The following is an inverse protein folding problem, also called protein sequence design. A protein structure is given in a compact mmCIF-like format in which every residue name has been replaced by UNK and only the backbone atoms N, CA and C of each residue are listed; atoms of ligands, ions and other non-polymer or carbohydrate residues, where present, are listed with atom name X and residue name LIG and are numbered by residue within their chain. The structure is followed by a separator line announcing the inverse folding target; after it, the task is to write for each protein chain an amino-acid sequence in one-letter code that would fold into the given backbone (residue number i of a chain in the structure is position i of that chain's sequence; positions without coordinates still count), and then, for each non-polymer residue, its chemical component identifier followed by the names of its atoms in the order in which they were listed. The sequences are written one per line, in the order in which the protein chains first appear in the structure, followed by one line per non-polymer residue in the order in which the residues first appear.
data_IF_180100835996
#
_entry.id   IF_180100835996
#
_cell.length_a   1.000
_cell.length_b   1.000
_cell.length_c   1.000
_cell.angle_alpha   90.00
_cell.angle_beta   90.00
_cell.angle_gamma   90.00
#
_symmetry.space_group_name_H-M   'P 1'
#
loop_
_entity.id
_entity.type
_entity.pdbx_description
1 polymer ?
#
# COMPACT_ATOMS: atom_id res chain seq x y z
N UNK A 1 -43.79 16.13 -20.53
CA UNK A 1 -42.64 15.26 -21.13
C UNK A 1 -41.40 16.87 -21.07
N UNK A 2 -40.69 16.72 -20.97
CA UNK A 2 -39.18 17.25 -21.22
C UNK A 2 -38.55 16.75 -19.86
N UNK A 3 -36.72 16.61 -19.82
CA UNK A 3 -35.92 16.39 -19.13
C UNK A 3 -35.13 17.30 -19.10
N UNK A 4 -35.03 17.74 -17.50
CA UNK A 4 -33.94 18.23 -17.17
C UNK A 4 -32.32 17.86 -17.26
N UNK A 5 -31.36 18.52 -17.94
CA UNK A 5 -30.15 18.09 -18.14
C UNK A 5 -29.43 19.18 -17.50
N UNK A 6 -28.60 18.89 -16.29
CA UNK A 6 -27.74 19.84 -15.58
C UNK A 6 -26.09 19.02 -15.85
N UNK A 7 -25.36 19.58 -16.78
CA UNK A 7 -23.98 19.06 -17.11
C UNK A 7 -22.95 19.42 -16.12
N UNK A 8 -22.30 18.61 -15.78
CA UNK A 8 -21.50 18.62 -14.56
C UNK A 8 -20.51 20.21 -14.66
N UNK A 9 -20.11 20.19 -13.40
CA UNK A 9 -18.94 21.54 -13.44
C UNK A 9 -17.74 20.26 -12.97
N UNK A 10 -16.84 19.94 -14.00
CA UNK A 10 -15.54 19.76 -13.53
C UNK A 10 -14.28 20.49 -13.16
N UNK A 11 -13.64 20.80 -12.00
CA UNK A 11 -12.77 21.91 -11.71
C UNK A 11 -11.73 21.13 -12.30
N UNK A 12 -11.25 21.79 -13.35
CA UNK A 12 -9.48 21.85 -13.38
C UNK A 12 -8.65 22.91 -12.67
N UNK A 13 -7.58 22.01 -11.33
CA UNK A 13 -6.71 22.53 -10.78
C UNK A 13 -5.58 22.63 -12.12
N UNK A 14 -4.92 23.93 -11.90
CA UNK A 14 -3.82 24.52 -12.87
C UNK A 14 -3.38 25.35 -12.04
N UNK A 15 -1.80 24.67 -12.29
CA UNK A 15 -0.72 25.64 -10.79
C UNK A 15 0.37 26.13 -11.98
N UNK A 16 1.29 26.96 -12.23
CA UNK A 16 2.55 27.15 -12.73
C UNK A 16 3.74 27.29 -11.97
N UNK A 17 4.45 27.06 -12.37
CA UNK A 17 5.76 27.00 -13.35
C UNK A 17 7.08 26.60 -13.64
N UNK A 18 7.83 26.45 -15.04
CA UNK A 18 7.61 25.95 -15.69
C UNK A 18 8.85 25.12 -15.97
N UNK A 19 8.13 23.94 -17.41
CA UNK A 19 9.43 23.71 -18.17
C UNK A 19 8.60 22.88 -19.64
N UNK A 20 9.27 23.60 -20.80
CA UNK A 20 8.76 23.18 -21.48
C UNK A 20 9.11 21.45 -22.30
N UNK A 21 9.05 20.37 -21.60
CA UNK A 21 8.78 19.51 -22.33
C UNK A 21 6.76 18.95 -22.80
N UNK A 22 6.71 18.71 -23.64
CA UNK A 22 5.24 18.35 -23.97
C UNK A 22 4.76 17.49 -23.47
N UNK A 23 4.13 18.03 -22.34
CA UNK A 23 3.41 16.51 -21.44
C UNK A 23 2.26 16.30 -22.25
N UNK A 24 2.41 14.38 -21.77
CA UNK A 24 1.63 14.16 -22.28
C UNK A 24 0.51 14.22 -22.22
N UNK A 25 -1.00 14.22 -22.82
CA UNK A 25 -2.11 14.42 -23.19
C UNK A 25 -2.89 13.39 -21.74
N UNK A 26 -3.30 13.76 -21.09
CA UNK A 26 -3.85 13.63 -19.39
C UNK A 26 -4.23 11.69 -19.88
N UNK A 27 -3.14 10.73 -19.44
CA UNK A 27 -3.31 9.16 -19.66
C UNK A 27 -4.81 8.67 -18.79
N UNK A 28 -5.43 7.84 -19.51
CA UNK A 28 -6.59 6.89 -18.87
C UNK A 28 -6.20 5.64 -18.71
N UNK A 29 -6.79 4.92 -17.64
CA UNK A 29 -6.36 3.81 -16.37
C UNK A 29 -5.94 2.77 -17.77
N UNK A 30 -6.34 2.89 -18.70
CA UNK A 30 -6.61 1.81 -19.15
C UNK A 30 -4.97 1.69 -20.02
N UNK A 31 -4.07 3.06 -20.37
CA UNK A 31 -3.43 3.15 -20.64
C UNK A 31 -2.27 3.34 -19.74
N UNK A 32 -2.43 3.81 -18.31
CA UNK A 32 -1.55 3.21 -17.51
C UNK A 32 -0.98 1.74 -16.87
N UNK A 33 -1.92 0.84 -16.77
CA UNK A 33 -2.06 -0.32 -16.65
C UNK A 33 -1.46 -1.44 -17.58
N UNK A 34 -1.28 -0.37 -19.02
CA UNK A 34 -0.19 -1.53 -19.87
C UNK A 34 1.63 -1.28 -20.04
N UNK A 35 1.62 -0.15 -19.16
CA UNK A 35 3.03 0.46 -18.78
C UNK A 35 3.53 -0.54 -17.62
N UNK A 36 4.91 -0.92 -18.00
CA UNK A 36 5.80 -1.15 -16.43
C UNK A 36 6.10 0.34 -15.98
N UNK A 37 6.25 0.52 -14.86
CA UNK A 37 6.70 1.57 -14.09
C UNK A 37 7.66 2.60 -14.81
N UNK A 38 8.63 1.63 -14.82
CA UNK A 38 10.12 2.51 -15.89
C UNK A 38 9.20 3.32 -17.15
N UNK A 39 8.11 2.73 -17.82
CA UNK A 39 7.90 3.49 -19.11
C UNK A 39 6.65 4.47 -18.32
N UNK A 40 6.54 4.62 -17.40
CA UNK A 40 5.39 5.51 -17.01
C UNK A 40 6.03 6.31 -16.32
N UNK A 41 7.13 6.27 -15.49
CA UNK A 41 8.03 7.15 -15.34
C UNK A 41 8.80 8.11 -16.45
N UNK A 42 9.22 7.42 -17.33
CA UNK A 42 9.63 7.78 -18.44
C UNK A 42 8.62 8.86 -19.31
N UNK A 43 7.49 8.28 -19.35
CA UNK A 43 6.39 8.79 -20.30
C UNK A 43 6.45 9.79 -19.72
N UNK A 44 5.58 10.21 -18.19
CA UNK A 44 5.28 11.44 -17.65
C UNK A 44 6.47 12.44 -17.31
N UNK A 45 8.01 11.83 -17.50
CA UNK A 45 9.59 12.75 -17.65
C UNK A 45 9.84 13.29 -17.11
N UNK A 46 10.28 12.24 -15.96
CA UNK A 46 10.42 11.88 -15.05
C UNK A 46 11.08 10.17 -14.64
N UNK A 47 12.63 10.10 -14.88
CA UNK A 47 13.26 8.48 -14.73
C UNK A 47 13.75 8.85 -12.91
N UNK A 48 13.75 9.82 -12.26
CA UNK A 48 14.60 9.93 -10.85
C UNK A 48 13.84 8.95 -9.98
N UNK A 49 14.34 9.05 -8.91
CA UNK A 49 13.76 8.22 -7.61
C UNK A 49 12.35 8.63 -7.62
N UNK A 50 11.92 10.02 -7.92
CA UNK A 50 10.68 10.85 -7.58
C UNK A 50 9.80 10.28 -8.40
N UNK A 51 9.94 10.32 -9.83
CA UNK A 51 9.41 9.68 -10.62
C UNK A 51 8.90 8.30 -11.11
N UNK A 52 9.46 7.31 -10.09
CA UNK A 52 9.50 5.92 -9.54
C UNK A 52 8.30 5.96 -9.11
N UNK A 53 8.72 7.25 -7.90
CA UNK A 53 7.78 6.63 -7.23
C UNK A 53 5.82 7.46 -7.74
N UNK A 54 5.65 8.45 -8.02
CA UNK A 54 4.97 8.98 -9.12
C UNK A 54 4.14 8.01 -9.54
N UNK A 55 5.06 7.15 -10.70
CA UNK A 55 4.87 6.24 -11.86
C UNK A 55 3.91 5.05 -10.75
N UNK A 56 4.38 4.47 -9.50
CA UNK A 56 3.76 3.70 -8.64
C UNK A 56 2.69 4.13 -8.50
N UNK A 57 2.67 5.38 -7.59
CA UNK A 57 1.05 5.79 -7.31
C UNK A 57 0.21 6.27 -8.21
N UNK A 58 0.67 6.50 -9.40
CA UNK A 58 -0.23 6.81 -10.57
C UNK A 58 -0.96 5.24 -10.99
N UNK A 59 0.24 4.12 -11.40
CA UNK A 59 -0.65 2.83 -11.53
C UNK A 59 -1.35 2.22 -10.79
N UNK A 60 -0.81 2.44 -9.08
CA UNK A 60 -1.68 1.29 -7.96
C UNK A 60 -3.48 1.92 -8.26
N UNK A 61 -2.83 3.90 -8.39
CA UNK A 61 -4.52 3.90 -8.28
C UNK A 61 -5.43 3.68 -9.24
N UNK A 62 -4.44 3.51 -10.50
CA UNK A 62 -5.36 2.89 -12.15
C UNK A 62 -5.73 1.60 -11.44
N UNK A 63 -5.10 0.70 -11.02
CA UNK A 63 -5.73 -0.57 -10.60
C UNK A 63 -6.30 -0.70 -9.36
N UNK A 64 -6.40 0.03 -8.51
CA UNK A 64 -7.83 0.33 -8.00
C UNK A 64 -8.76 0.50 -8.14
N UNK A 65 -9.22 1.78 -8.84
CA UNK A 65 -10.18 2.27 -9.99
C UNK A 65 -10.63 1.14 -10.61
N UNK A 66 -9.88 0.50 -11.49
CA UNK A 66 -10.20 -0.89 -11.89
C UNK A 66 -10.83 -1.99 -11.10
N UNK A 67 -10.24 -2.41 -10.01
CA UNK A 67 -10.55 -3.11 -9.32
C UNK A 67 -11.71 -2.91 -8.24
N UNK A 68 -12.01 -1.45 -7.65
CA UNK A 68 -13.29 -1.41 -7.06
C UNK A 68 -14.60 -0.99 -7.87
N UNK A 69 -14.20 -0.47 -9.45
CA UNK A 69 -14.91 -0.68 -10.67
C UNK A 69 -15.86 -2.36 -10.68
N UNK A 70 -15.16 -2.67 -11.10
CA UNK A 70 -15.52 -4.28 -10.98
C UNK A 70 -16.36 -4.92 -10.15
N UNK A 71 -15.53 -4.79 -8.36
CA UNK A 71 -16.56 -5.17 -7.71
C UNK A 71 -17.76 -4.71 -6.93
N UNK A 72 -17.27 -3.77 -7.41
CA UNK A 72 -18.26 -2.42 -7.01
C UNK A 72 -19.91 -2.55 -8.50
N UNK A 73 -20.13 -3.44 -9.28
CA UNK A 73 -20.93 -3.72 -9.93
C UNK A 73 -21.58 -4.84 -9.71
N UNK A 74 -21.00 -5.52 -8.28
CA UNK A 74 -21.74 -6.46 -7.42
C UNK A 74 -21.92 -6.67 -6.05
N UNK A 75 -20.94 -5.88 -5.47
CA UNK A 75 -21.05 -4.99 -3.86
C UNK A 75 -20.32 -4.13 -3.84
N UNK A 76 -21.02 -3.18 -3.41
CA UNK A 76 -20.31 -2.16 -2.44
C UNK A 76 -19.82 -2.83 -0.83
N UNK A 77 -20.26 -3.60 -0.37
CA UNK A 77 -19.87 -4.40 0.99
C UNK A 77 -18.15 -5.11 0.73
N UNK A 78 -18.02 -5.54 -0.61
CA UNK A 78 -17.10 -6.22 -1.32
C UNK A 78 -16.00 -5.28 -1.43
N UNK A 79 -16.21 -4.25 -2.13
CA UNK A 79 -15.58 -2.88 -2.69
C UNK A 79 -14.93 -2.33 -0.91
N UNK A 80 -15.65 -2.46 -0.04
CA UNK A 80 -15.34 -2.14 1.84
C UNK A 80 -14.40 -3.21 2.29
N UNK A 81 -14.41 -4.56 2.25
CA UNK A 81 -13.80 -5.25 2.74
C UNK A 81 -12.52 -5.39 2.10
N UNK A 82 -12.38 -5.40 0.78
CA UNK A 82 -11.05 -5.02 0.20
C UNK A 82 -10.28 -3.59 0.97
N UNK A 83 -11.00 -2.62 1.01
CA UNK A 83 -10.60 -1.67 0.94
C UNK A 83 -9.88 -1.50 2.23
N UNK A 84 -10.36 -2.41 3.69
CA UNK A 84 -9.87 -3.02 4.42
C UNK A 84 -8.37 -3.35 4.67
N UNK A 85 -8.50 -4.86 3.78
CA UNK A 85 -7.13 -5.03 3.75
C UNK A 85 -6.42 -4.63 2.87
N UNK A 86 -6.22 -3.65 2.15
CA UNK A 86 -5.95 -2.36 1.15
C UNK A 86 -4.59 -1.62 2.74
N UNK A 87 -5.52 -1.40 3.25
CA UNK A 87 -5.30 -0.45 4.50
C UNK A 87 -4.31 -1.28 5.32
N UNK A 88 -4.90 -2.42 5.46
CA UNK A 88 -3.74 -3.10 7.04
C UNK A 88 -2.66 -3.56 5.80
N UNK A 89 -2.26 -3.97 4.54
CA UNK A 89 -1.30 -4.22 4.01
C UNK A 89 -0.29 -2.98 3.59
N UNK A 90 -1.05 -1.81 3.24
CA UNK A 90 -0.22 -0.90 3.45
C UNK A 90 0.43 -0.13 4.53
N UNK A 91 -0.44 0.06 5.49
CA UNK A 91 0.25 -0.09 7.14
C UNK A 91 1.17 -0.87 7.76
N UNK A 92 1.30 -1.99 7.59
CA UNK A 92 1.81 -3.19 7.75
C UNK A 92 3.01 -3.08 6.69
N UNK A 93 3.25 -2.72 5.80
CA UNK A 93 4.16 -2.45 4.72
C UNK A 93 4.99 -1.39 5.20
N UNK A 94 4.86 -0.07 5.75
CA UNK A 94 5.05 0.95 6.13
C UNK A 94 5.84 0.96 6.94
N UNK A 95 5.49 -0.03 7.82
CA UNK A 95 5.49 -0.11 8.91
C UNK A 95 7.12 -1.55 9.46
N UNK A 96 7.27 -1.92 8.37
CA UNK A 96 8.19 -2.84 7.88
C UNK A 96 9.67 -1.88 7.41
N UNK A 97 9.36 -0.90 6.93
CA UNK A 97 10.69 -0.21 6.40
C UNK A 97 10.83 1.11 7.24
N UNK A 98 9.77 1.38 8.07
CA UNK A 98 10.53 2.21 9.44
C UNK A 98 10.98 1.60 10.38
N UNK A 99 10.98 0.35 10.83
CA UNK A 99 11.84 -0.57 11.17
C UNK A 99 13.39 -0.95 10.95
N UNK A 100 13.30 -0.99 9.79
CA UNK A 100 14.44 -1.27 8.95
C UNK A 100 14.91 0.53 9.26
N UNK A 101 14.23 1.07 8.89
CA UNK A 101 14.90 2.95 9.27
C UNK A 101 15.28 3.37 10.53
N UNK A 102 14.62 2.57 11.85
CA UNK A 102 15.22 3.03 12.75
C UNK A 102 16.18 2.46 13.18
N UNK A 103 16.47 0.87 12.54
CA UNK A 103 17.71 -0.15 12.51
C UNK A 103 19.08 0.41 11.88
N UNK A 104 18.99 0.87 10.85
CA UNK A 104 20.00 1.52 9.87
C UNK A 104 20.10 3.47 10.15
N UNK A 105 19.82 3.81 11.02
CA UNK A 105 20.46 4.97 11.51
C UNK A 105 18.97 6.09 10.29
N UNK A 106 18.01 5.78 9.77
CA UNK A 106 17.62 6.58 9.09
C UNK A 106 17.25 6.77 7.99
N UNK A 107 17.60 7.71 7.40
CA UNK A 107 17.51 8.37 5.58
C UNK A 107 16.19 8.04 4.82
N UNK A 108 16.40 8.86 3.45
CA UNK A 108 14.92 8.84 3.25
C UNK A 108 14.56 7.79 1.95
N UNK A 109 15.39 6.59 1.84
CA UNK A 109 15.49 5.83 0.88
C UNK A 109 13.98 5.16 1.46
N UNK A 110 13.98 4.80 2.88
CA UNK A 110 13.12 3.76 3.27
C UNK A 110 11.29 4.73 2.75
N UNK A 111 11.39 5.84 2.28
CA UNK A 111 9.98 6.87 2.08
C UNK A 111 9.76 6.47 0.85
N UNK A 112 10.72 6.48 -0.25
CA UNK A 112 10.57 6.09 -1.37
C UNK A 112 10.67 4.39 -1.65
N UNK A 113 10.78 3.93 -0.71
CA UNK A 113 10.09 2.51 -0.91
C UNK A 113 8.96 1.94 -0.58
N UNK A 114 8.48 3.15 0.45
CA UNK A 114 7.44 2.87 0.93
C UNK A 114 6.01 3.39 -0.30
N UNK A 115 6.35 4.09 -1.19
CA UNK A 115 5.62 4.94 -2.09
C UNK A 115 5.44 3.82 -2.91
N UNK A 116 7.17 2.86 -3.19
CA UNK A 116 6.58 2.30 -4.46
C UNK A 116 6.19 0.70 -3.95
N UNK A 117 5.79 0.66 -3.06
CA UNK A 117 5.21 -0.82 -2.51
C UNK A 117 3.36 -0.63 -2.71
N UNK A 118 3.01 0.50 -3.01
CA UNK A 118 1.48 0.45 -3.06
C UNK A 118 1.25 -0.61 -4.67
N UNK A 119 2.04 -0.26 -5.69
CA UNK A 119 1.74 -0.91 -7.28
C UNK A 119 1.49 -2.46 -7.08
N UNK A 120 3.32 -2.70 -6.27
CA UNK A 120 2.89 -4.19 -5.27
C UNK A 120 2.06 -4.82 -5.18
N UNK A 121 1.25 -3.65 -3.75
CA UNK A 121 0.10 -4.11 -3.10
C UNK A 121 -1.18 -4.13 -3.82
N UNK A 122 -1.56 -3.23 -4.60
CA UNK A 122 -2.76 -3.27 -5.56
C UNK A 122 -2.73 -4.20 -6.67
N UNK A 123 -1.37 -4.80 -7.39
CA UNK A 123 -1.29 -5.92 -8.05
C UNK A 123 -2.04 -7.63 -6.83
N UNK A 124 -1.21 -7.00 -5.69
CA UNK A 124 -1.71 -8.38 -4.95
C UNK A 124 -3.17 -8.43 -4.76
N UNK A 125 -3.88 -7.16 -4.74
CA UNK A 125 -5.05 -7.17 -4.30
C UNK A 125 -5.97 -7.60 -5.23
N UNK A 126 -5.74 -7.03 -6.44
CA UNK A 126 -6.43 -7.29 -8.10
C UNK A 126 -6.23 -9.07 -8.24
N UNK A 127 -5.27 -9.38 -8.02
CA UNK A 127 -5.12 -10.77 -8.13
C UNK A 127 -5.83 -11.75 -7.22
N UNK A 128 -5.90 -11.40 -5.79
CA UNK A 128 -6.76 -12.41 -5.12
C UNK A 128 -8.03 -11.65 -4.55
N UNK A 129 -8.50 -10.35 -5.39
CA UNK A 129 -10.06 -9.92 -5.11
C UNK A 129 -10.77 -10.80 -4.42
N UNK A 130 -11.35 -11.30 -5.28
CA UNK A 130 -12.52 -12.23 -4.76
C UNK A 130 -12.41 -12.72 -3.72
N UNK A 131 -11.13 -13.51 -3.17
CA UNK A 131 -11.02 -13.96 -2.12
C UNK A 131 -11.36 -13.16 -0.72
N UNK A 132 -10.79 -12.19 -1.18
CA UNK A 132 -10.36 -11.36 -0.10
C UNK A 132 -11.32 -9.97 0.59
N UNK A 133 -12.04 -10.02 -0.88
CA UNK A 133 -13.64 -9.01 -0.45
C UNK A 133 -15.02 -9.85 -0.66
N UNK A 134 -14.16 -11.49 0.09
CA UNK A 134 -15.28 -12.40 0.66
C UNK A 134 -15.97 -11.77 1.98
N UNK A 135 -17.22 -12.35 2.30
CA UNK A 135 -17.18 -12.21 3.58
C UNK A 135 -16.68 -12.88 4.40
N UNK A 136 -16.24 -12.27 6.05
CA UNK A 136 -15.34 -13.31 6.25
C UNK A 136 -16.32 -14.92 7.12
N UNK A 137 -15.29 -15.98 7.01
CA UNK A 137 -15.68 -17.26 7.51
C UNK A 137 -15.68 -17.40 8.65
N UNK A 138 -16.78 -17.97 9.16
CA UNK A 138 -17.14 -18.44 10.94
C UNK A 138 -16.00 -18.69 11.33
N UNK A 139 -15.12 -20.04 10.33
CA UNK A 139 -13.98 -21.06 10.61
C UNK A 139 -12.36 -19.62 11.23
N UNK A 140 -12.68 -19.65 12.44
CA UNK A 140 -11.25 -18.45 12.84
C UNK A 140 -10.03 -19.62 13.35
N UNK A 141 -9.83 -20.11 12.24
CA UNK A 141 -8.11 -20.85 12.41
C UNK A 141 -7.32 -19.70 13.17
N UNK A 142 -6.89 -19.82 14.17
CA UNK A 142 -5.43 -18.76 14.53
C UNK A 142 -4.49 -18.65 13.57
N UNK A 143 -4.07 -17.68 12.77
CA UNK A 143 -2.95 -17.79 12.20
C UNK A 143 -1.62 -17.70 12.80
N UNK A 144 -0.43 -19.24 12.63
CA UNK A 144 0.69 -19.19 13.51
C UNK A 144 1.60 -18.23 13.04
N UNK A 145 1.37 -16.89 12.79
CA UNK A 145 2.56 -16.27 12.46
C UNK A 145 2.97 -14.88 13.55
N UNK A 146 4.51 -15.07 13.75
CA UNK A 146 4.88 -14.26 15.13
C UNK A 146 6.11 -13.06 14.14
N UNK A 147 5.37 -12.53 13.71
CA UNK A 147 6.12 -11.27 13.10
C UNK A 147 6.30 -9.91 13.74
N UNK A 148 5.71 -9.74 14.56
CA UNK A 148 5.64 -8.61 15.62
C UNK A 148 7.26 -8.98 16.61
N UNK A 149 7.52 -10.15 17.10
CA UNK A 149 8.68 -10.43 17.96
C UNK A 149 9.87 -9.55 17.05
N UNK A 150 10.81 -10.23 16.05
CA UNK A 150 11.39 -9.90 15.11
C UNK A 150 11.22 -8.45 14.91
N UNK A 151 10.75 -7.68 14.83
CA UNK A 151 10.43 -6.33 14.24
C UNK A 151 10.88 -5.51 15.20
N UNK A 152 10.20 -5.88 16.64
CA UNK A 152 10.82 -5.13 17.73
C UNK A 152 12.12 -5.54 18.10
N UNK A 153 12.56 -6.69 18.00
CA UNK A 153 13.98 -6.75 18.45
C UNK A 153 14.95 -5.97 17.52
N UNK A 154 14.77 -5.80 16.19
CA UNK A 154 15.45 -4.88 15.03
C UNK A 154 15.40 -3.40 15.56
N UNK A 155 14.45 -2.68 16.09
CA UNK A 155 14.01 -1.58 16.79
C UNK A 155 15.15 -1.36 18.08
N UNK A 156 14.91 -2.44 19.01
CA UNK A 156 15.94 -2.46 20.18
C UNK A 156 17.53 -2.40 19.66
N UNK A 157 17.50 -2.88 18.66
CA UNK A 157 19.08 -3.27 18.18
C UNK A 157 19.77 -1.64 17.62
N UNK A 158 18.70 -1.30 16.55
CA UNK A 158 18.62 0.07 15.87
C UNK A 158 19.13 1.25 17.09
N UNK A 159 18.18 1.60 18.05
CA UNK A 159 18.41 2.13 19.55
C UNK A 159 19.69 2.22 20.05
N UNK A 160 20.17 0.69 20.01
CA UNK A 160 21.38 0.49 21.11
C UNK A 160 22.65 0.93 20.17
N UNK A 161 22.85 0.33 18.96
CA UNK A 161 24.03 0.83 17.75
C UNK A 161 24.17 1.67 17.60
N UNK A 162 22.85 3.21 17.26
CA UNK A 162 23.00 4.34 17.40
C UNK A 162 22.99 5.31 18.23
N UNK A 163 23.28 4.77 19.48
CA UNK A 163 23.29 5.63 20.88
C UNK A 163 21.77 6.48 20.86
N UNK A 164 20.81 6.00 20.76
CA UNK A 164 19.30 7.01 20.68
C UNK A 164 18.81 7.43 22.10
N UNK A 165 18.90 8.73 21.74
CA UNK A 165 18.58 9.80 22.38
C UNK A 165 17.22 9.83 22.92
N UNK A 166 16.37 10.69 23.87
CA UNK A 166 15.20 10.25 24.40
C UNK A 166 14.44 10.38 23.39
N UNK A 167 14.13 11.61 22.27
CA UNK A 167 13.36 11.51 21.33
C UNK A 167 13.03 10.32 20.42
N UNK A 168 14.12 9.62 19.98
CA UNK A 168 14.60 8.40 19.12
C UNK A 168 13.59 7.07 19.59
N UNK A 169 13.74 7.69 21.01
CA UNK A 169 13.29 6.39 22.04
C UNK A 169 11.84 6.80 22.28
N UNK A 170 11.35 7.89 22.31
CA UNK A 170 9.71 8.32 21.97
C UNK A 170 9.23 7.44 20.66
N UNK A 171 9.93 8.33 19.43
CA UNK A 171 9.18 8.09 18.22
C UNK A 171 8.87 6.58 18.18
N UNK A 172 10.12 5.13 18.84
CA UNK A 172 10.58 4.07 18.73
C UNK A 172 9.68 3.47 19.67
N UNK A 173 9.29 3.89 20.58
CA UNK A 173 7.72 3.17 21.69
C UNK A 173 6.57 3.55 20.96
N UNK A 174 6.19 4.43 20.28
CA UNK A 174 5.15 5.15 19.36
C UNK A 174 5.50 3.69 18.38
N UNK A 175 6.02 3.76 17.17
CA UNK A 175 6.26 2.64 16.26
C UNK A 175 5.92 1.29 17.03
N UNK A 176 6.59 1.00 18.20
CA UNK A 176 6.24 -0.43 18.38
C UNK A 176 4.37 -1.02 18.65
N UNK A 177 3.96 0.30 19.07
CA UNK A 177 2.55 0.59 20.02
C UNK A 177 1.63 0.10 17.86
N UNK A 178 2.33 1.11 17.04
CA UNK A 178 1.86 0.99 15.80
C UNK A 178 2.24 -0.62 15.56
N UNK A 179 3.01 -1.46 15.34
CA UNK A 179 3.01 -2.75 14.90
C UNK A 179 2.29 -3.37 15.60
N UNK A 180 2.28 -3.33 17.24
CA UNK A 180 0.76 -3.59 17.75
C UNK A 180 0.37 -4.54 17.61
N UNK A 181 -1.09 -2.70 17.13
CA UNK A 181 -2.04 -2.52 16.81
C UNK A 181 -1.96 -2.97 15.24
N UNK A 182 -1.06 -2.94 14.48
CA UNK A 182 -1.40 -3.29 12.73
C UNK A 182 -1.48 -4.69 12.61
N UNK A 183 -0.08 -4.86 13.53
CA UNK A 183 -0.24 -6.51 13.60
C UNK A 183 -1.59 -7.66 13.83
N UNK A 184 -2.39 -7.10 14.90
CA UNK A 184 -3.35 -7.37 15.48
C UNK A 184 -4.45 -7.08 14.39
N UNK A 185 -4.58 -6.13 13.92
CA UNK A 185 -5.75 -5.96 13.28
C UNK A 185 -5.28 -7.05 11.31
N UNK A 186 -4.30 -7.30 11.71
CA UNK A 186 -3.53 -8.36 10.21
C UNK A 186 -3.57 -9.83 10.81
N UNK A 187 -3.95 -10.38 11.89
CA UNK A 187 -4.09 -11.57 12.65
C UNK A 187 -5.70 -11.35 12.40
N UNK A 188 -6.43 -10.40 12.84
CA UNK A 188 -8.07 -11.04 12.90
C UNK A 188 -8.49 -11.07 11.55
N UNK A 189 -7.96 -9.86 10.49
CA UNK A 189 -8.34 -10.02 9.19
C UNK A 189 -7.90 -11.50 8.51
N UNK A 190 -6.58 -12.10 8.62
CA UNK A 190 -6.19 -13.49 8.64
C UNK A 190 -6.97 -14.31 9.21
N UNK A 191 -7.44 -14.39 10.43
CA UNK A 191 -9.08 -15.37 10.54
C UNK A 191 -9.97 -14.99 9.97
N UNK A 192 -10.19 -14.13 9.12
CA UNK A 192 -11.78 -13.95 8.01
C UNK A 192 -11.85 -15.27 7.34
N UNK A 193 -10.37 -15.37 6.47
CA UNK A 193 -9.94 -15.98 5.28
C UNK A 193 -10.43 -17.39 5.59
N UNK A 194 -10.46 -18.17 4.49
CA UNK A 194 -10.42 -19.64 4.56
C UNK A 194 -9.22 -20.08 4.45
N UNK A 195 -8.70 -21.06 4.91
CA UNK A 195 -7.46 -21.61 5.06
C UNK A 195 -7.49 -22.57 3.32
N UNK A 196 -6.15 -21.90 2.59
CA UNK A 196 -5.86 -22.06 1.13
C UNK A 196 -4.64 -21.02 0.69
N UNK A 197 -4.31 -21.16 -0.61
CA UNK A 197 -3.75 -20.32 -1.26
C UNK A 197 -3.81 -18.82 -0.80
N UNK A 198 -4.86 -18.21 -1.15
CA UNK A 198 -4.93 -16.81 -1.14
C UNK A 198 -4.15 -16.53 0.46
N UNK A 199 -4.52 -17.37 1.78
CA UNK A 199 -4.20 -17.06 3.12
C UNK A 199 -3.00 -16.86 3.14
N UNK A 200 -2.00 -18.01 2.57
CA UNK A 200 -0.72 -18.90 2.36
C UNK A 200 -0.28 -17.42 1.28
N UNK A 201 -0.65 -16.75 0.75
CA UNK A 201 0.09 -15.39 -0.17
C UNK A 201 -0.41 -14.27 0.70
N UNK A 202 -1.11 -14.13 1.51
CA UNK A 202 -1.31 -12.94 2.34
C UNK A 202 0.10 -12.96 3.70
N UNK A 203 -0.14 -14.51 4.21
CA UNK A 203 1.15 -14.33 4.84
C UNK A 203 2.26 -14.39 4.13
N UNK A 204 3.04 -15.14 2.98
CA UNK A 204 4.24 -14.81 2.34
C UNK A 204 4.18 -13.16 1.92
N UNK A 205 3.51 -12.36 1.48
CA UNK A 205 3.60 -10.89 1.61
C UNK A 205 3.99 -9.70 2.72
N UNK A 206 3.17 -10.65 3.64
CA UNK A 206 2.79 -9.72 5.48
C UNK A 206 4.52 -10.11 5.51
N UNK A 207 5.41 -11.54 6.02
CA UNK A 207 6.49 -11.64 6.37
C UNK A 207 7.31 -10.42 6.11
N UNK A 208 8.11 -10.17 7.07
CA UNK A 208 9.27 -9.73 7.00
C UNK A 208 10.72 -10.30 7.03
N UNK A 209 10.80 -9.43 5.35
CA UNK A 209 12.06 -9.98 5.34
C UNK A 209 13.53 -9.28 5.47
N UNK A 210 14.10 -9.47 6.27
CA UNK A 210 15.44 -9.00 7.13
C UNK A 210 16.64 -9.89 6.83
N UNK A 211 17.62 -10.10 5.77
CA UNK A 211 18.47 -10.50 5.44
C UNK A 211 19.78 -9.44 5.75
#
# INVERSE_FOLDING_TARGET
MNHTSIAGLLTAIALCTPSLHAQPGPLNTSEVLQLTLEQLAEKLGDQSEVGHNEAAQIWATAQRIQTDAELGKTSVQAVRELNQWRQVLNDWSDLKLRVRAVHSGGGTMWSHLSARNDAPIESFLAKYQAALSAPPTGKRGVPKINYLKPLIQLIDAGLKEWDAGEYQQQEAAALKKELETTHSYLIYMLQGLTEGATRQAVIELVQPDFK
#
